data_IF_148441664163
#
_entry.id   IF_148441664163
#
_cell.length_a   1.000
_cell.length_b   1.000
_cell.length_c   1.000
_cell.angle_alpha   90.00
_cell.angle_beta   90.00
_cell.angle_gamma   90.00
#
_symmetry.space_group_name_H-M   'P 1'
#
loop_
_entity.id
_entity.type
_entity.pdbx_description
1 polymer ?
#
# COMPACT_ATOMS: atom_id res chain seq x y z
N UNK A 1 -13.76 47.63 2.59
CA UNK A 1 -15.58 48.79 3.01
C UNK A 1 -15.99 49.64 1.81
N UNK A 2 -17.76 49.97 1.70
CA UNK A 2 -17.44 50.84 0.71
C UNK A 2 -17.58 51.78 1.20
N UNK A 3 -17.01 53.32 0.80
CA UNK A 3 -16.74 54.50 1.34
C UNK A 3 -18.53 55.44 1.08
N UNK A 4 -18.45 56.19 2.23
CA UNK A 4 -19.19 57.23 2.21
C UNK A 4 -20.29 57.87 1.22
N UNK A 5 -20.88 57.92 0.44
CA UNK A 5 -21.63 58.24 -0.97
C UNK A 5 -21.20 59.62 -1.15
N UNK A 6 -21.53 60.50 0.02
CA UNK A 6 -21.05 61.75 -0.04
C UNK A 6 -20.56 62.54 1.17
N UNK A 7 -20.36 63.65 1.04
CA UNK A 7 -19.85 64.19 2.64
C UNK A 7 -20.67 64.69 3.34
N UNK A 8 -22.06 64.86 3.21
CA UNK A 8 -23.39 64.50 4.19
C UNK A 8 -23.54 63.91 5.04
N UNK A 9 -23.37 62.28 4.49
CA UNK A 9 -23.44 60.97 4.71
C UNK A 9 -22.23 60.80 5.42
N UNK A 10 -20.66 61.29 5.72
CA UNK A 10 -19.55 61.41 6.28
C UNK A 10 -19.58 62.33 7.46
N UNK A 11 -20.25 63.14 7.32
CA UNK A 11 -20.56 64.52 8.31
C UNK A 11 -21.38 63.86 9.71
N UNK A 12 -22.15 62.51 9.04
CA UNK A 12 -23.27 62.45 9.89
C UNK A 12 -22.25 61.27 10.81
N UNK A 13 -21.57 60.29 10.55
CA UNK A 13 -21.04 59.20 10.89
C UNK A 13 -20.19 59.51 12.64
N UNK A 14 -21.42 58.73 13.74
CA UNK A 14 -21.07 58.21 14.90
C UNK A 14 -19.79 57.47 15.22
N UNK A 15 -18.51 57.74 15.88
CA UNK A 15 -18.16 56.54 16.03
C UNK A 15 -19.12 55.48 17.28
N UNK A 16 -18.46 53.85 17.40
CA UNK A 16 -19.47 53.40 17.82
C UNK A 16 -18.96 53.53 19.10
N UNK A 17 -20.36 53.03 20.02
CA UNK A 17 -20.14 53.19 21.56
C UNK A 17 -18.77 52.37 22.18
N UNK A 18 -18.55 51.19 21.56
CA UNK A 18 -17.92 50.54 21.83
C UNK A 18 -16.15 50.79 21.20
N UNK A 19 -16.25 51.64 20.61
CA UNK A 19 -14.86 51.97 19.77
C UNK A 19 -13.52 52.86 20.47
N UNK A 20 -13.80 52.79 21.56
CA UNK A 20 -12.94 53.22 22.20
C UNK A 20 -11.37 52.43 22.38
N UNK A 21 -10.01 52.78 22.18
CA UNK A 21 -8.65 52.05 21.85
C UNK A 21 -8.17 51.10 23.39
N UNK A 22 -8.78 51.74 24.20
CA UNK A 22 -8.81 50.79 24.98
C UNK A 22 -9.18 49.71 25.32
N UNK A 23 -10.78 49.65 25.14
CA UNK A 23 -11.65 49.04 25.42
C UNK A 23 -11.49 47.91 24.30
N UNK A 24 -11.63 48.15 23.04
CA UNK A 24 -10.74 47.49 21.53
C UNK A 24 -10.02 46.35 21.94
N UNK A 25 -8.60 47.30 22.64
CA UNK A 25 -7.36 46.44 22.65
C UNK A 25 -7.59 45.60 24.38
N UNK A 26 -8.53 45.96 25.66
CA UNK A 26 -8.76 44.92 25.99
C UNK A 26 -10.06 43.31 25.17
N UNK A 27 -10.72 43.89 24.66
CA UNK A 27 -11.39 42.74 23.99
C UNK A 27 -10.65 42.04 23.10
N UNK A 28 -9.71 42.52 22.34
CA UNK A 28 -8.70 41.70 21.52
C UNK A 28 -7.50 41.06 22.58
N UNK A 29 -7.30 41.32 22.85
CA UNK A 29 -6.61 40.28 24.08
C UNK A 29 -7.11 39.26 24.95
N UNK A 30 -8.47 39.38 25.36
CA UNK A 30 -9.31 38.37 25.42
C UNK A 30 -9.47 37.53 24.56
N UNK A 31 -9.89 38.21 23.11
CA UNK A 31 -10.04 36.99 22.29
C UNK A 31 -9.02 36.24 22.11
N UNK A 32 -7.72 36.62 22.25
CA UNK A 32 -6.27 35.91 21.77
C UNK A 32 -6.10 35.23 22.74
N UNK A 33 -6.22 35.25 24.44
CA UNK A 33 -6.38 34.13 25.06
C UNK A 33 -7.21 32.92 24.84
N UNK A 34 -8.43 33.48 24.45
CA UNK A 34 -9.51 32.56 24.16
C UNK A 34 -9.39 31.34 23.09
N UNK A 35 -9.11 32.05 22.41
CA UNK A 35 -8.38 31.45 20.82
C UNK A 35 -7.83 30.45 20.87
N UNK A 36 -6.50 31.32 21.69
CA UNK A 36 -5.34 30.25 21.99
C UNK A 36 -6.08 28.59 22.22
N UNK A 37 -6.55 28.61 23.56
CA UNK A 37 -7.61 27.43 23.95
C UNK A 37 -8.10 26.75 22.83
N UNK A 38 -9.22 27.46 21.99
CA UNK A 38 -10.09 26.30 21.88
C UNK A 38 -9.03 26.03 20.14
N UNK A 39 -7.95 26.79 19.75
CA UNK A 39 -7.17 25.84 18.59
C UNK A 39 -6.43 24.60 19.14
N UNK A 40 -6.16 24.72 21.01
CA UNK A 40 -5.89 23.54 21.15
C UNK A 40 -6.93 22.58 21.25
N UNK A 41 -8.12 22.50 21.60
CA UNK A 41 -9.26 21.56 21.87
C UNK A 41 -9.28 21.14 20.94
N UNK A 42 -9.68 21.95 19.99
CA UNK A 42 -10.19 22.10 18.45
C UNK A 42 -8.85 21.13 16.97
N UNK A 43 -7.55 21.08 17.76
CA UNK A 43 -6.32 21.25 16.76
C UNK A 43 -6.41 20.08 16.06
N UNK A 44 -7.03 18.86 15.88
CA UNK A 44 -7.60 18.21 15.05
C UNK A 44 -8.94 18.42 14.21
N UNK A 45 -9.44 19.43 13.85
CA UNK A 45 -10.81 19.29 13.31
C UNK A 45 -10.92 20.75 13.16
N UNK A 46 -9.88 22.07 13.53
CA UNK A 46 -9.65 23.36 12.97
C UNK A 46 -8.59 23.80 12.39
N UNK A 47 -8.75 24.50 11.28
CA UNK A 47 -7.84 25.31 10.62
C UNK A 47 -7.94 26.92 10.70
N UNK A 48 -7.19 27.56 10.87
CA UNK A 48 -6.98 28.65 10.67
C UNK A 48 -6.48 29.29 9.15
N UNK A 49 -7.37 30.05 9.02
CA UNK A 49 -6.75 31.47 7.70
C UNK A 49 -6.93 32.82 8.10
N UNK A 50 -5.39 33.19 7.30
CA UNK A 50 -5.69 34.49 7.39
C UNK A 50 -6.74 35.35 6.72
N UNK A 51 -6.93 36.65 7.62
CA UNK A 51 -8.25 37.50 7.12
C UNK A 51 -7.53 38.70 6.81
N UNK A 52 -6.50 38.76 6.49
CA UNK A 52 -5.89 40.15 6.37
C UNK A 52 -5.18 39.73 4.83
N UNK A 53 -6.45 39.51 3.90
CA UNK A 53 -6.06 39.11 2.94
C UNK A 53 -7.14 39.24 2.06
N UNK A 54 -7.97 39.68 0.75
CA UNK A 54 -8.47 40.28 0.06
C UNK A 54 -9.57 38.71 -0.05
N UNK A 55 -10.99 39.27 0.52
CA UNK A 55 -12.20 38.62 0.78
C UNK A 55 -12.12 37.03 -0.57
N UNK A 56 -11.76 37.33 -1.66
CA UNK A 56 -11.48 36.21 -2.43
C UNK A 56 -10.38 35.25 -1.92
N UNK A 57 -9.63 35.63 -1.78
CA UNK A 57 -8.08 34.69 -1.96
C UNK A 57 -8.37 33.98 -0.30
N UNK A 58 -9.30 34.57 0.77
CA UNK A 58 -9.40 33.88 1.62
C UNK A 58 -10.25 32.89 1.64
N UNK A 59 -11.46 33.41 0.21
CA UNK A 59 -12.69 31.80 0.13
C UNK A 59 -11.93 31.17 -0.70
N UNK A 60 -11.21 31.22 -1.38
CA UNK A 60 -9.84 30.28 -2.29
C UNK A 60 -9.30 29.28 -1.47
N UNK A 61 -9.09 30.05 -0.55
CA UNK A 61 -8.27 29.10 0.46
C UNK A 61 -8.72 27.85 1.16
N UNK A 62 -9.83 28.45 2.18
CA UNK A 62 -11.55 27.98 2.65
C UNK A 62 -11.58 27.22 1.98
N UNK A 63 -12.03 27.46 0.59
CA UNK A 63 -12.81 26.85 -0.43
C UNK A 63 -11.45 25.46 -1.12
N UNK A 64 -10.49 25.56 -1.09
CA UNK A 64 -9.55 24.51 -1.21
C UNK A 64 -8.82 23.81 0.08
N UNK A 65 -9.39 24.17 1.03
CA UNK A 65 -9.45 23.49 2.44
C UNK A 65 -10.34 22.51 2.15
N UNK A 66 -11.74 23.00 2.19
CA UNK A 66 -13.57 22.10 2.27
C UNK A 66 -13.15 21.06 1.11
N UNK A 67 -12.79 21.31 0.02
CA UNK A 67 -13.01 20.92 -1.27
C UNK A 67 -11.67 19.59 -1.31
N UNK A 68 -10.68 20.37 -0.20
CA UNK A 68 -9.68 19.04 -0.15
C UNK A 68 -9.92 17.58 0.26
N UNK A 69 -9.93 16.15 0.23
CA UNK A 69 -10.82 15.04 0.84
C UNK A 69 -9.49 14.89 2.05
N UNK A 70 -10.74 15.02 2.89
CA UNK A 70 -10.10 15.31 4.55
C UNK A 70 -8.60 13.89 4.64
N UNK A 71 -7.92 14.49 4.95
CA UNK A 71 -6.27 14.09 5.34
C UNK A 71 -7.18 13.11 6.36
N UNK A 72 -7.72 11.83 5.88
CA UNK A 72 -8.01 10.88 6.81
C UNK A 72 -6.61 10.62 7.47
N UNK A 73 -6.51 10.40 8.54
CA UNK A 73 -5.06 9.43 9.39
C UNK A 73 -5.74 8.06 9.70
N UNK A 74 -6.75 8.10 9.10
CA UNK A 74 -7.31 6.31 8.94
C UNK A 74 -6.83 6.11 7.75
N UNK A 75 -5.49 5.63 7.75
CA UNK A 75 -4.69 4.78 6.81
C UNK A 75 -5.79 4.34 6.26
N UNK A 76 -5.62 4.27 5.03
CA UNK A 76 -6.50 3.64 4.15
C UNK A 76 -6.31 2.44 4.03
N UNK A 77 -7.14 1.22 4.68
CA UNK A 77 -7.13 0.08 4.65
C UNK A 77 -6.23 -0.35 3.77
N UNK A 78 -4.42 -1.00 4.42
CA UNK A 78 -3.26 -1.20 3.43
C UNK A 78 -3.39 -2.23 2.14
N UNK A 79 -3.26 -1.82 0.89
CA UNK A 79 -3.53 -3.08 0.05
C UNK A 79 -2.18 -2.87 -0.85
N UNK A 80 -1.45 -3.75 -0.43
CA UNK A 80 0.07 -3.57 -0.55
C UNK A 80 0.30 -4.97 -1.86
N UNK A 81 0.96 -4.62 -2.71
CA UNK A 81 1.31 -5.40 -3.98
C UNK A 81 2.54 -5.94 -3.78
N UNK A 82 3.39 -6.91 -3.53
CA UNK A 82 4.63 -7.18 -3.19
C UNK A 82 5.08 -7.99 -5.27
N UNK A 83 5.95 -6.93 -6.08
CA UNK A 83 6.44 -7.71 -7.10
C UNK A 83 7.96 -7.91 -7.15
N UNK A 84 8.24 -8.45 -8.08
CA UNK A 84 9.69 -9.00 -8.13
C UNK A 84 10.20 -10.68 -8.19
N UNK A 85 11.40 -11.04 -8.42
CA UNK A 85 11.36 -12.47 -9.10
C UNK A 85 11.13 -13.46 -7.77
N UNK A 86 10.78 -14.44 -8.31
CA UNK A 86 10.40 -15.86 -7.52
C UNK A 86 12.62 -15.92 -6.52
N UNK A 87 12.50 -15.60 -5.25
CA UNK A 87 13.79 -16.02 -4.64
C UNK A 87 13.75 -14.85 -4.21
N UNK A 88 13.15 -13.44 -4.54
CA UNK A 88 13.23 -12.34 -3.77
C UNK A 88 12.97 -11.62 -2.41
N UNK A 89 12.61 -13.18 -1.38
CA UNK A 89 12.01 -12.97 -0.63
C UNK A 89 10.54 -12.42 -0.27
N UNK A 90 9.98 -12.16 -1.00
CA UNK A 90 8.43 -11.81 -1.13
C UNK A 90 7.17 -12.20 0.17
N UNK A 91 7.34 -13.52 0.56
CA UNK A 91 6.87 -14.24 1.03
C UNK A 91 7.13 -13.96 2.30
N UNK A 92 8.82 -13.82 2.44
CA UNK A 92 9.26 -13.67 4.14
C UNK A 92 8.38 -11.95 4.46
N UNK A 93 9.06 -10.91 3.31
CA UNK A 93 8.63 -9.97 3.60
C UNK A 93 6.78 -9.84 4.03
N UNK A 94 6.30 -10.42 3.39
CA UNK A 94 4.79 -10.53 3.50
C UNK A 94 4.19 -11.04 4.62
N UNK A 95 5.43 -12.00 5.26
CA UNK A 95 5.06 -12.65 6.65
C UNK A 95 5.32 -11.72 8.05
N UNK A 96 6.29 -10.90 7.67
CA UNK A 96 6.88 -10.07 8.35
C UNK A 96 5.79 -8.46 8.63
N UNK A 97 5.68 -7.99 7.77
CA UNK A 97 4.25 -7.39 7.28
C UNK A 97 3.22 -7.72 8.15
N UNK A 98 2.31 -9.24 8.08
CA UNK A 98 1.52 -9.77 8.41
C UNK A 98 1.54 -9.57 10.04
N UNK A 99 2.53 -9.97 10.94
CA UNK A 99 2.89 -10.44 11.91
C UNK A 99 3.05 -8.81 13.09
N UNK A 100 3.60 -7.64 12.10
CA UNK A 100 4.28 -6.24 12.81
C UNK A 100 2.68 -5.76 12.54
N UNK A 101 1.77 -5.89 11.53
CA UNK A 101 0.63 -4.76 11.33
C UNK A 101 -0.78 -5.59 11.07
N UNK A 102 -0.43 -6.66 11.66
CA UNK A 102 -1.89 -7.56 11.61
C UNK A 102 -2.44 -8.02 10.27
N UNK A 103 -1.61 -7.11 8.91
CA UNK A 103 -2.45 -7.51 7.60
C UNK A 103 -2.63 -9.02 7.19
N UNK A 104 -3.18 -9.17 6.31
CA UNK A 104 -3.63 -10.23 5.52
C UNK A 104 -2.32 -10.48 4.37
N UNK A 105 -1.50 -12.08 4.43
CA UNK A 105 -1.04 -11.96 3.39
C UNK A 105 -1.52 -13.26 2.35
N UNK A 106 -1.63 -12.67 1.19
CA UNK A 106 -2.52 -13.70 0.02
C UNK A 106 -1.25 -14.01 -0.66
N UNK A 107 -0.67 -15.40 -1.26
CA UNK A 107 -0.35 -16.46 -2.54
C UNK A 107 -1.08 -16.57 -2.88
N UNK A 108 -1.08 -15.86 -4.03
CA UNK A 108 -1.86 -16.44 -5.33
C UNK A 108 -1.75 -18.24 -5.43
N UNK A 109 -0.61 -18.29 -5.54
CA UNK A 109 0.19 -20.24 -5.53
C UNK A 109 -0.82 -20.77 -4.40
N UNK A 110 -0.76 -20.41 -3.33
CA UNK A 110 -1.36 -21.13 -2.00
C UNK A 110 -2.69 -21.08 -2.37
N UNK A 111 -3.61 -20.08 -2.54
CA UNK A 111 -4.84 -19.81 -2.58
C UNK A 111 -5.14 -20.98 -3.84
N UNK A 112 -4.70 -20.99 -5.24
CA UNK A 112 -5.04 -21.75 -6.36
C UNK A 112 -5.09 -23.09 -5.18
N UNK A 113 -4.03 -23.75 -4.58
CA UNK A 113 -3.86 -24.63 -4.03
C UNK A 113 -5.21 -25.20 -3.06
N UNK A 114 -5.61 -24.04 -2.11
CA UNK A 114 -6.34 -24.27 -1.30
C UNK A 114 -7.92 -24.06 -1.80
N UNK A 115 -8.40 -24.01 -2.97
CA UNK A 115 -9.38 -23.52 -3.68
C UNK A 115 -9.33 -25.39 -4.36
N UNK A 116 -8.47 -25.52 -4.90
CA UNK A 116 -8.40 -27.02 -5.34
C UNK A 116 -8.58 -28.46 -4.16
N UNK A 117 -8.17 -28.17 -2.67
CA UNK A 117 -8.17 -28.59 -1.47
C UNK A 117 -10.18 -28.51 -1.09
N UNK A 118 -10.12 -27.49 -1.31
CA UNK A 118 -11.46 -27.28 -0.97
C UNK A 118 -12.93 -28.13 -1.53
N UNK A 119 -12.15 -28.12 -3.10
CA UNK A 119 -13.41 -29.01 -4.29
C UNK A 119 -14.37 -27.77 -4.48
N UNK A 120 -13.56 -26.45 -4.51
CA UNK A 120 -14.96 -25.14 -4.84
C UNK A 120 -15.18 -25.64 -6.50
N UNK A 121 -16.16 -24.67 -6.90
CA UNK A 121 -16.68 -24.99 -8.36
C UNK A 121 -15.07 -24.38 -8.78
N UNK A 122 -14.45 -22.82 -8.29
CA UNK A 122 -13.12 -22.37 -8.99
C UNK A 122 -12.18 -23.79 -9.10
N UNK A 123 -11.80 -24.26 -7.41
CA UNK A 123 -11.28 -25.34 -7.63
C UNK A 123 -11.33 -26.55 -8.47
N UNK A 124 -12.47 -27.07 -8.92
CA UNK A 124 -12.72 -27.87 -9.79
C UNK A 124 -12.03 -27.64 -11.50
N UNK A 125 -12.19 -26.49 -11.69
CA UNK A 125 -12.20 -25.79 -13.16
C UNK A 125 -10.29 -25.49 -12.82
N UNK A 126 -9.59 -25.37 -11.83
CA UNK A 126 -8.82 -24.83 -11.69
C UNK A 126 -7.41 -26.77 -11.84
N UNK A 127 -8.65 -27.22 -10.64
CA UNK A 127 -7.82 -28.98 -11.23
C UNK A 127 -7.08 -29.01 -12.31
N UNK A 128 -8.31 -29.04 -13.58
CA UNK A 128 -7.71 -29.90 -14.43
C UNK A 128 -6.40 -29.37 -15.37
N UNK A 129 -6.35 -27.76 -15.09
CA UNK A 129 -5.15 -27.36 -15.61
C UNK A 129 -4.05 -27.92 -15.12
N UNK A 130 -4.11 -27.81 -13.49
CA UNK A 130 -2.96 -28.07 -12.35
C UNK A 130 -2.69 -29.87 -12.85
N UNK A 131 -3.77 -30.50 -13.35
CA UNK A 131 -2.96 -31.65 -12.93
C UNK A 131 -2.41 -31.96 -14.16
N UNK A 132 -2.72 -31.31 -15.78
CA UNK A 132 -2.30 -31.10 -16.67
C UNK A 132 -0.84 -30.59 -16.83
N UNK A 133 -0.26 -29.68 -15.71
CA UNK A 133 0.43 -28.61 -16.19
C UNK A 133 0.53 -27.53 -17.01
N UNK A 134 -0.92 -27.33 -17.09
CA UNK A 134 -1.25 -26.42 -17.59
C UNK A 134 -1.17 -25.07 -17.20
N UNK A 135 -0.79 -23.54 -17.36
CA UNK A 135 -1.08 -22.31 -16.69
C UNK A 135 -2.76 -22.50 -16.56
N UNK A 136 -3.24 -22.05 -15.66
CA UNK A 136 -4.78 -21.77 -15.03
C UNK A 136 -5.29 -20.29 -16.44
N UNK A 137 -6.67 -20.34 -16.39
CA UNK A 137 -6.59 -19.21 -17.02
C UNK A 137 -7.00 -17.83 -16.29
N UNK A 138 -6.36 -16.45 -16.69
CA UNK A 138 -6.40 -15.71 -16.09
C UNK A 138 -7.78 -15.18 -15.53
N UNK A 139 -8.58 -14.87 -16.01
CA UNK A 139 -9.95 -14.60 -15.88
C UNK A 139 -10.34 -15.88 -14.41
N UNK A 140 -10.27 -17.03 -14.35
CA UNK A 140 -10.28 -17.89 -12.95
C UNK A 140 -9.25 -17.78 -11.68
N UNK A 141 -8.43 -17.59 -12.39
CA UNK A 141 -7.50 -16.82 -11.31
C UNK A 141 -8.11 -15.67 -10.52
N UNK A 142 -8.62 -14.48 -11.35
CA UNK A 142 -8.74 -13.17 -10.72
C UNK A 142 -10.09 -13.39 -9.96
N UNK A 143 -10.95 -14.66 -10.02
CA UNK A 143 -11.97 -14.89 -9.29
C UNK A 143 -11.67 -15.33 -8.06
N UNK A 144 -10.62 -15.96 -8.08
CA UNK A 144 -10.29 -16.55 -6.76
C UNK A 144 -9.53 -15.58 -6.09
N UNK A 145 -8.73 -14.74 -6.67
CA UNK A 145 -8.36 -13.53 -5.71
C UNK A 145 -9.22 -12.88 -5.51
N UNK A 146 -10.26 -12.25 -5.99
CA UNK A 146 -11.37 -11.81 -5.75
C UNK A 146 -12.04 -12.07 -4.51
N UNK A 147 -12.47 -13.30 -4.49
CA UNK A 147 -13.40 -14.15 -3.84
C UNK A 147 -12.38 -14.09 -2.31
N UNK A 148 -11.15 -13.58 -2.38
CA UNK A 148 -10.18 -14.18 -1.53
C UNK A 148 -9.76 -12.67 -0.88
N UNK A 149 -10.01 -11.86 -1.64
CA UNK A 149 -9.97 -10.27 -1.06
C UNK A 149 -10.61 -9.49 -0.51
N UNK A 150 -12.12 -9.63 -1.03
CA UNK A 150 -13.50 -9.31 -0.29
C UNK A 150 -13.55 -9.91 0.80
N UNK A 151 -13.53 -10.79 1.27
CA UNK A 151 -13.20 -11.40 2.91
C UNK A 151 -13.10 -10.28 4.12
N UNK A 152 -14.15 -10.11 4.83
CA UNK A 152 -14.20 -9.27 5.99
C UNK A 152 -12.83 -9.12 6.46
N UNK A 153 -11.97 -9.94 6.64
CA UNK A 153 -10.84 -9.95 7.02
C UNK A 153 -9.63 -9.11 6.41
N UNK A 154 -9.87 -9.49 5.13
CA UNK A 154 -8.91 -8.46 4.07
C UNK A 154 -9.58 -6.78 4.12
N UNK A 155 -10.78 -6.59 3.95
CA UNK A 155 -11.57 -5.52 4.07
C UNK A 155 -11.52 -4.82 5.31
N UNK A 156 -11.07 -5.23 6.53
CA UNK A 156 -11.25 -4.56 7.77
C UNK A 156 -9.47 -4.41 7.84
N UNK A 157 -8.83 -5.75 7.88
CA UNK A 157 -7.19 -5.19 7.91
C UNK A 157 -6.39 -4.94 6.89
N UNK A 158 -6.76 -5.15 6.02
CA UNK A 158 -5.90 -5.06 4.81
C UNK A 158 -4.98 -5.92 4.39
N UNK A 159 -4.82 -6.48 2.93
CA UNK A 159 -3.95 -7.16 2.40
C UNK A 159 -2.16 -7.11 2.28
N UNK A 160 -2.01 -8.27 1.41
CA UNK A 160 -0.65 -8.06 1.20
C UNK A 160 -0.63 -8.96 0.02
N UNK A 161 -0.51 -8.77 -1.57
CA UNK A 161 -0.98 -9.66 -2.11
C UNK A 161 0.19 -9.86 -2.94
N UNK A 162 0.50 -11.11 -2.97
CA UNK A 162 2.47 -11.70 -3.41
C UNK A 162 2.15 -12.52 -4.71
N UNK A 163 2.73 -12.84 -5.65
CA UNK A 163 2.65 -13.93 -6.49
C UNK A 163 1.64 -14.10 -7.58
N UNK A 164 0.93 -12.68 -7.66
CA UNK A 164 -0.26 -12.36 -8.81
C UNK A 164 0.00 -10.94 -8.38
N UNK A 165 -0.15 -9.98 -9.87
CA UNK A 165 -0.16 -10.36 -10.87
C UNK A 165 1.34 -10.40 -11.61
N UNK A 166 1.45 -11.05 -12.50
CA UNK A 166 2.95 -11.36 -13.28
C UNK A 166 2.67 -11.00 -14.62
N UNK A 167 1.53 -10.73 -14.99
CA UNK A 167 1.52 -9.77 -16.43
C UNK A 167 0.54 -8.42 -16.71
N UNK A 168 0.79 -7.42 -16.62
CA UNK A 168 0.08 -6.42 -17.44
C UNK A 168 -1.61 -6.90 -17.61
N UNK A 169 -1.85 -7.88 -18.04
CA UNK A 169 -3.26 -8.28 -18.45
C UNK A 169 -4.09 -8.39 -17.25
N UNK A 170 -2.96 -9.43 -16.21
CA UNK A 170 -3.67 -9.80 -14.56
C UNK A 170 -3.99 -8.41 -14.09
N UNK A 171 -2.70 -7.62 -13.99
CA UNK A 171 -2.70 -6.06 -13.38
C UNK A 171 -4.14 -5.37 -13.59
N UNK A 172 -4.36 -5.11 -14.98
CA UNK A 172 -5.84 -4.85 -15.86
C UNK A 172 -6.83 -5.53 -15.12
N UNK A 173 -7.35 -6.41 -15.05
CA UNK A 173 -7.95 -7.77 -14.66
C UNK A 173 -7.84 -7.34 -12.97
N UNK A 174 -7.12 -7.14 -12.12
CA UNK A 174 -7.46 -7.01 -10.85
C UNK A 174 -7.69 -5.75 -10.48
N UNK A 175 -7.84 -4.74 -11.25
CA UNK A 175 -7.98 -2.85 -11.36
C UNK A 175 -9.38 -2.90 -11.70
N UNK A 176 -9.63 -4.03 -13.03
CA UNK A 176 -10.87 -3.79 -13.37
C UNK A 176 -12.36 -4.09 -11.95
N UNK A 177 -11.69 -5.15 -11.45
CA UNK A 177 -12.49 -5.64 -9.92
C UNK A 177 -12.35 -4.69 -9.28
N UNK A 178 -11.47 -3.49 -9.31
CA UNK A 178 -11.63 -2.67 -8.20
C UNK A 178 -10.75 -3.09 -6.85
N UNK A 179 -9.70 -3.93 -7.18
CA UNK A 179 -8.90 -4.24 -6.30
C UNK A 179 -7.90 -3.81 -6.55
N UNK A 180 -7.60 -1.82 -6.40
CA UNK A 180 -6.32 -1.55 -6.59
C UNK A 180 -5.37 -0.82 -5.66
N UNK A 181 -4.39 -2.38 -5.87
CA UNK A 181 -3.63 -1.70 -4.79
C UNK A 181 -3.06 -0.31 -4.48
N UNK A 182 -2.80 0.30 -2.85
CA UNK A 182 -2.23 1.37 -2.72
C UNK A 182 -0.29 1.69 -2.63
N UNK A 183 -0.31 0.71 -2.38
CA UNK A 183 1.31 0.59 -2.11
C UNK A 183 1.91 -0.93 -2.95
N UNK A 184 2.45 -0.41 -3.87
CA UNK A 184 3.33 -1.18 -4.56
C UNK A 184 4.58 -1.16 -4.43
N UNK A 185 5.55 -2.07 -4.45
CA UNK A 185 7.00 -2.53 -4.19
C UNK A 185 7.99 -3.58 -5.25
N UNK A 186 8.66 -3.11 -5.76
CA UNK A 186 9.60 -4.19 -6.55
C UNK A 186 11.19 -4.22 -5.89
N UNK A 187 10.94 -5.43 -5.37
CA UNK A 187 11.79 -6.17 -4.67
C UNK A 187 13.25 -6.34 -5.64
N UNK A 188 13.93 -5.56 -6.33
CA UNK A 188 14.63 -5.55 -7.03
C UNK A 188 15.83 -6.44 -6.77
N UNK A 189 16.59 -7.92 -7.31
CA UNK A 189 17.38 -8.95 -6.92
C UNK A 189 17.58 -8.72 -8.67
N UNK A 190 19.25 -9.57 -8.73
CA UNK A 190 19.36 -10.24 -9.80
C UNK A 190 18.87 -11.53 -10.48
N UNK A 191 19.02 -11.69 -11.32
CA UNK A 191 18.71 -13.07 -11.63
C UNK A 191 19.94 -14.31 -10.63
N UNK A 192 20.74 -13.72 -11.02
CA UNK A 192 21.65 -14.56 -10.62
C UNK A 192 21.35 -14.97 -8.97
N UNK A 193 21.59 -14.13 -8.18
CA UNK A 193 21.26 -13.61 -6.75
C UNK A 193 20.15 -14.43 -6.41
N UNK A 194 19.04 -14.54 -7.13
CA UNK A 194 17.63 -14.74 -6.94
C UNK A 194 17.60 -17.00 -7.73
N UNK A 195 18.28 -17.42 -8.06
CA UNK A 195 18.77 -18.10 -8.84
C UNK A 195 19.32 -19.19 -7.19
N UNK A 196 20.25 -18.34 -6.52
CA UNK A 196 21.38 -18.96 -5.60
C UNK A 196 20.59 -19.33 -4.60
N UNK A 197 19.67 -17.99 -4.11
CA UNK A 197 18.48 -18.26 -2.78
C UNK A 197 17.64 -19.32 -3.25
N UNK A 198 17.32 -19.71 -4.25
CA UNK A 198 16.12 -20.85 -4.51
C UNK A 198 17.03 -22.26 -4.66
N UNK A 199 18.46 -22.27 -5.17
CA UNK A 199 19.10 -23.64 -5.03
C UNK A 199 19.38 -23.55 -3.74
N UNK A 200 19.63 -22.65 -2.83
CA UNK A 200 20.32 -22.72 -1.77
C UNK A 200 18.84 -23.42 -0.58
N UNK A 201 17.76 -23.27 -0.94
CA UNK A 201 16.51 -23.47 -0.14
C UNK A 201 16.32 -25.07 0.12
N UNK A 202 15.71 -25.21 1.19
CA UNK A 202 15.23 -26.93 1.79
C UNK A 202 14.46 -26.29 2.36
N UNK A 203 13.60 -27.38 2.57
CA UNK A 203 12.08 -28.01 3.11
C UNK A 203 12.69 -29.02 4.07
N UNK A 204 12.43 -28.77 5.10
CA UNK A 204 11.55 -29.94 6.27
C UNK A 204 10.69 -30.64 6.09
N UNK A 205 10.61 -32.22 5.50
CA UNK A 205 9.38 -32.89 5.37
C UNK A 205 8.71 -32.84 6.41
N UNK A 206 8.86 -33.17 7.78
CA UNK A 206 7.48 -33.07 8.91
C UNK A 206 6.79 -31.62 9.18
N UNK A 207 7.61 -30.80 9.44
CA UNK A 207 6.86 -29.38 9.56
C UNK A 207 6.61 -28.43 8.46
N UNK A 208 7.17 -28.95 6.77
CA UNK A 208 6.90 -28.48 5.81
C UNK A 208 7.59 -26.75 5.89
N UNK A 209 8.06 -25.98 6.73
CA UNK A 209 9.13 -24.92 7.07
C UNK A 209 10.06 -25.10 6.22
N UNK A 210 10.92 -24.00 5.66
CA UNK A 210 11.38 -23.25 4.74
C UNK A 210 13.07 -22.94 5.01
N UNK A 211 14.46 -23.03 4.78
CA UNK A 211 15.03 -23.24 5.29
C UNK A 211 16.07 -22.30 4.22
N UNK A 212 17.24 -21.45 4.29
CA UNK A 212 18.28 -21.81 3.71
C UNK A 212 19.56 -22.35 3.93
N UNK A 213 20.45 -22.91 2.76
CA UNK A 213 21.33 -23.72 3.91
C UNK A 213 22.53 -22.71 4.85
N UNK A 214 22.77 -21.76 4.19
CA UNK A 214 23.14 -20.14 5.10
C UNK A 214 22.91 -20.06 6.74
N UNK A 215 21.49 -20.74 6.74
CA UNK A 215 20.85 -19.62 8.31
C UNK A 215 20.12 -20.95 8.61
N UNK A 216 20.84 -21.87 8.87
CA UNK A 216 20.31 -22.89 9.48
C UNK A 216 20.34 -22.46 11.13
N UNK A 217 18.93 -22.68 11.75
CA UNK A 217 18.60 -22.84 12.95
C UNK A 217 19.29 -23.75 14.11
N UNK A 218 19.32 -24.82 13.05
CA UNK A 218 20.34 -26.16 14.47
C UNK A 218 22.00 -26.23 13.47
N UNK A 219 22.45 -26.18 14.70
CA UNK A 219 23.93 -26.50 14.33
C UNK A 219 23.91 -27.93 13.55
N UNK A 220 25.38 -28.21 13.57
CA UNK A 220 25.23 -29.38 12.74
C UNK A 220 24.56 -31.03 13.64
N UNK A 221 23.79 -30.95 14.80
CA UNK A 221 22.66 -31.79 15.59
C UNK A 221 21.84 -30.88 14.55
N UNK A 222 21.49 -31.99 13.60
CA UNK A 222 19.90 -32.16 14.23
C UNK A 222 19.94 -33.76 12.88
N UNK A 223 19.52 -34.91 12.85
CA UNK A 223 19.42 -36.30 12.10
C UNK A 223 17.99 -35.77 10.92
N UNK A 224 17.37 -34.73 11.00
CA UNK A 224 16.69 -34.19 9.74
C UNK A 224 17.19 -34.16 8.64
N UNK A 225 16.61 -35.18 7.66
CA UNK A 225 17.09 -35.18 6.37
C UNK A 225 16.48 -34.11 5.79
N UNK A 226 17.04 -32.57 5.29
CA UNK A 226 15.99 -31.31 4.79
C UNK A 226 15.88 -31.55 3.13
N UNK A 227 14.82 -31.85 2.80
CA UNK A 227 15.05 -31.95 1.22
C UNK A 227 14.94 -30.94 0.29
N UNK A 228 15.38 -30.81 -0.87
CA UNK A 228 15.03 -29.90 -1.73
C UNK A 228 13.82 -29.94 -2.54
N UNK A 229 12.80 -29.09 -2.60
CA UNK A 229 11.13 -29.08 -3.56
C UNK A 229 12.09 -29.31 -4.90
N UNK A 230 11.58 -30.24 -5.53
CA UNK A 230 11.25 -30.29 -6.96
C UNK A 230 11.11 -29.46 -7.87
N UNK A 231 10.12 -28.14 -7.63
CA UNK A 231 10.25 -26.87 -8.04
C UNK A 231 11.22 -25.91 -8.20
N UNK A 232 12.28 -26.40 -6.96
CA UNK A 232 13.65 -25.66 -7.07
C UNK A 232 14.78 -26.20 -7.70
N UNK A 233 14.33 -26.54 -8.51
CA UNK A 233 15.47 -27.40 -9.42
C UNK A 233 15.79 -26.59 -10.15
N UNK A 234 17.17 -26.40 -10.76
CA UNK A 234 17.69 -24.85 -12.07
C UNK A 234 16.98 -25.30 -13.43
N UNK A 235 16.97 -25.94 -13.89
CA UNK A 235 15.33 -26.07 -15.05
C UNK A 235 14.09 -24.92 -14.38
N UNK A 236 13.39 -25.58 -13.87
CA UNK A 236 12.55 -25.01 -13.05
C UNK A 236 12.56 -23.65 -12.91
N UNK A 237 13.46 -23.09 -11.97
CA UNK A 237 13.70 -21.39 -11.67
C UNK A 237 14.22 -21.02 -12.90
N UNK A 238 14.74 -21.56 -14.10
CA UNK A 238 15.28 -20.75 -15.18
C UNK A 238 14.27 -20.56 -15.76
N UNK A 239 13.42 -21.15 -16.18
CA UNK A 239 11.64 -20.73 -17.00
C UNK A 239 11.13 -20.13 -16.01
N UNK A 240 10.53 -19.85 -14.69
CA UNK A 240 10.18 -18.84 -13.72
C UNK A 240 10.84 -17.78 -14.22
N UNK A 241 11.91 -17.49 -14.02
CA UNK A 241 12.82 -16.45 -13.87
C UNK A 241 12.92 -15.41 -15.21
N UNK A 242 12.67 -16.66 -16.49
CA UNK A 242 12.87 -15.92 -17.81
C UNK A 242 11.44 -15.64 -17.85
N UNK A 243 9.98 -16.49 -17.73
CA UNK A 243 8.74 -15.73 -17.88
C UNK A 243 8.65 -14.38 -17.08
N UNK A 244 8.59 -14.56 -15.71
CA UNK A 244 8.77 -13.05 -15.07
C UNK A 244 9.76 -12.04 -16.06
N UNK A 245 10.86 -12.17 -16.31
CA UNK A 245 11.54 -11.18 -17.26
C UNK A 245 11.17 -10.45 -17.82
N UNK A 246 10.39 -11.49 -18.92
CA UNK A 246 9.88 -10.91 -20.16
C UNK A 246 8.24 -10.47 -20.28
N UNK A 247 7.88 -10.48 -18.95
CA UNK A 247 6.09 -9.34 -18.30
C UNK A 247 6.91 -8.31 -17.30
N UNK A 248 8.10 -8.00 -16.84
CA UNK A 248 8.33 -7.59 -15.69
C UNK A 248 8.41 -5.62 -16.50
N UNK A 249 8.80 -5.32 -17.50
CA UNK A 249 8.90 -3.99 -17.76
C UNK A 249 7.43 -3.56 -18.22
N UNK A 250 6.47 -4.30 -18.53
CA UNK A 250 5.45 -3.71 -19.19
C UNK A 250 4.62 -4.17 -17.69
N UNK A 251 5.16 -5.15 -16.82
CA UNK A 251 4.48 -4.58 -15.81
C UNK A 251 4.83 -3.37 -14.64
N UNK A 252 5.74 -3.21 -14.75
CA UNK A 252 6.22 -1.78 -13.94
C UNK A 252 5.74 -0.66 -14.33
N UNK A 253 5.77 -0.58 -16.09
CA UNK A 253 5.25 1.10 -16.39
C UNK A 253 3.98 0.79 -16.38
N UNK A 254 3.06 -0.38 -16.22
CA UNK A 254 1.53 -0.38 -15.48
C UNK A 254 1.44 0.72 -13.83
N UNK A 255 2.51 -0.73 -13.14
CA UNK A 255 2.70 0.75 -12.04
C UNK A 255 3.31 1.82 -11.46
N UNK A 256 4.04 2.33 -12.25
CA UNK A 256 4.98 3.49 -12.25
C UNK A 256 4.51 4.75 -11.43
N UNK A 257 3.70 5.31 -11.50
CA UNK A 257 2.86 5.85 -10.76
C UNK A 257 3.05 5.86 -8.83
N UNK A 258 3.05 5.04 -9.06
CA UNK A 258 3.02 4.14 -7.09
C UNK A 258 4.03 3.34 -7.10
N UNK A 259 4.63 2.84 -8.07
CA UNK A 259 5.56 1.76 -7.37
C UNK A 259 7.26 2.27 -7.10
N UNK A 260 7.45 1.57 -5.60
CA UNK A 260 9.09 2.12 -5.05
C UNK A 260 9.37 0.62 -5.35
N UNK A 261 10.89 1.28 -6.21
CA UNK A 261 11.96 -0.20 -5.61
C UNK A 261 12.65 0.07 -4.34
N UNK A 262 13.31 -1.53 -4.41
CA UNK A 262 13.90 -1.96 -3.08
C UNK A 262 14.64 -2.44 -3.53
N UNK A 263 16.00 -2.49 -2.98
CA UNK A 263 17.06 -3.26 -2.76
C UNK A 263 17.19 -4.45 -2.41
N UNK A 264 16.84 -5.57 -2.75
CA UNK A 264 16.52 -6.66 -2.00
C UNK A 264 17.54 -7.91 -1.93
N UNK A 265 18.77 -7.47 -2.46
CA UNK A 265 19.88 -8.22 -2.09
C UNK A 265 21.12 -8.01 -0.71
N UNK A 266 20.18 -7.65 0.18
CA UNK A 266 20.74 -7.43 1.34
C UNK A 266 20.00 -8.00 2.55
N UNK A 267 20.35 -7.98 3.90
CA UNK A 267 19.29 -8.77 4.95
C UNK A 267 17.66 -8.37 4.73
N UNK A 268 17.09 -9.36 5.49
CA UNK A 268 16.14 -9.34 5.83
C UNK A 268 15.40 -8.46 6.39
N UNK A 269 15.90 -7.76 7.35
CA UNK A 269 15.32 -6.21 8.32
C UNK A 269 15.79 -5.32 7.91
N UNK A 270 16.98 -4.52 6.62
CA UNK A 270 16.81 -3.55 5.98
C UNK A 270 16.02 -3.59 5.18
N UNK A 271 16.13 -4.68 4.22
CA UNK A 271 14.49 -4.72 3.41
C UNK A 271 13.00 -4.75 3.68
N UNK A 272 13.34 -4.84 5.07
CA UNK A 272 11.94 -4.30 6.04
C UNK A 272 11.69 -3.09 6.23
N UNK A 273 13.00 -2.78 6.78
CA UNK A 273 12.59 -1.33 7.33
C UNK A 273 12.35 -0.36 5.95
N UNK A 274 13.04 -0.58 4.41
CA UNK A 274 12.50 0.12 3.34
C UNK A 274 11.09 0.07 2.93
N UNK A 275 10.81 -0.94 3.42
CA UNK A 275 9.29 -1.39 3.04
C UNK A 275 8.49 -0.38 3.80
N UNK A 276 8.71 -0.36 4.76
CA UNK A 276 8.22 0.52 6.14
C UNK A 276 8.61 1.65 5.75
N UNK A 277 9.24 2.34 5.72
CA UNK A 277 9.32 3.56 4.95
C UNK A 277 8.64 3.79 4.23
N UNK A 278 8.42 3.16 3.03
CA UNK A 278 7.84 3.36 2.20
C UNK A 278 6.28 3.04 2.37
N UNK A 279 5.33 2.75 3.36
CA UNK A 279 4.13 2.34 4.35
C UNK A 279 4.06 3.64 5.19
N UNK A 280 4.71 4.10 5.56
CA UNK A 280 4.85 5.68 6.29
C UNK A 280 4.67 6.96 5.41
N UNK A 281 5.32 6.89 3.96
CA UNK A 281 5.49 8.03 3.21
C UNK A 281 3.91 8.10 2.91
N UNK A 282 3.71 9.61 2.53
CA UNK A 282 1.98 9.83 1.69
C UNK A 282 1.63 9.14 0.54
N UNK A 283 0.87 8.65 0.61
CA UNK A 283 -0.34 7.69 -0.55
C UNK A 283 0.93 8.86 -2.04
N UNK A 284 0.78 7.84 -2.95
CA UNK A 284 1.03 8.16 -4.74
C UNK A 284 -0.19 9.33 -5.02
N UNK A 285 0.11 10.24 -5.38
CA UNK A 285 -1.12 10.46 -6.18
C UNK A 285 -2.18 10.08 -7.41
N UNK A 286 -2.91 9.85 -6.98
CA UNK A 286 -4.14 8.96 -8.49
C UNK A 286 -3.88 10.10 -9.53
N UNK A 287 -3.63 9.57 -10.52
CA UNK A 287 -3.81 10.57 -11.83
C UNK A 287 -4.88 10.60 -12.10
N UNK A 288 -5.45 9.71 -11.87
CA UNK A 288 -7.21 9.52 -12.47
C UNK A 288 -8.19 10.93 -12.29
N UNK A 289 -7.64 11.91 -11.40
CA UNK A 289 -8.80 12.80 -11.10
C UNK A 289 -8.37 13.90 -11.87
N UNK A 290 -6.95 13.92 -12.78
CA UNK A 290 -6.99 15.48 -13.17
C UNK A 290 -7.15 15.12 -14.85
N UNK A 291 -8.76 14.48 -15.49
CA UNK A 291 -9.02 15.07 -16.44
C UNK A 291 -10.99 15.12 -16.24
#
# INVERSE_FOLDING_TARGET
MKPPPNLQVENRLIPHPDSSPNELREKIEAYERENFILQQIYATSARMFNADQPLTDVYASVLAYVTQPPRNLALRTPRILLLGFVGSGRKTQAKLLAGKYGLVPVDCSALINQEIASVSLLGKAMKTYVERNMAVPDAIVVEAVKARLTQPDCTTRGWILYGYPRSKQQAELLDAEGLTPNRVFALDISHICAAERLTGRRIDPVTGQRFHLSNRPFGDDMSVQMLQNPQDRECVIGSKLATFAAHKEQLYEYYASNLIHIHADVDVHTVFEEIEAGLVNPLPQDKSTNT
#
